data_IF_903647627357
#
_entry.id   IF_903647627357
#
_cell.length_a   1.000
_cell.length_b   1.000
_cell.length_c   1.000
_cell.angle_alpha   90.00
_cell.angle_beta   90.00
_cell.angle_gamma   90.00
#
_symmetry.space_group_name_H-M   'P 1'
#
loop_
_entity.id
_entity.type
_entity.pdbx_description
1 polymer ?
#
# COMPACT_ATOMS: atom_id res chain seq x y z
N UNK A 1 4.88 -7.56 6.26
CA UNK A 1 5.44 -6.36 6.93
C UNK A 1 6.21 -5.17 5.95
N UNK A 2 5.79 -4.17 5.70
CA UNK A 2 5.93 -3.05 4.82
C UNK A 2 7.08 -2.01 5.08
N UNK A 3 7.16 -1.43 4.02
CA UNK A 3 8.61 -0.78 4.15
C UNK A 3 8.29 0.79 3.19
N UNK A 4 8.29 1.60 3.44
CA UNK A 4 7.90 2.88 2.32
C UNK A 4 9.13 3.95 2.24
N UNK A 5 9.65 4.11 1.25
CA UNK A 5 11.07 4.91 1.27
C UNK A 5 10.90 6.14 0.62
N UNK A 6 11.18 7.23 0.62
CA UNK A 6 10.77 8.18 -0.28
C UNK A 6 12.36 8.44 -0.05
N UNK A 7 12.77 8.76 -1.43
CA UNK A 7 13.84 8.23 -1.81
C UNK A 7 13.86 9.62 -3.25
N UNK A 8 14.89 10.68 -3.28
CA UNK A 8 15.24 11.64 -4.01
C UNK A 8 16.20 11.07 -5.18
N UNK A 9 15.79 11.25 -6.54
CA UNK A 9 15.97 10.75 -7.87
C UNK A 9 15.68 11.54 -9.06
N UNK A 10 15.67 11.45 -10.22
CA UNK A 10 15.26 11.81 -11.06
C UNK A 10 14.68 10.66 -12.17
N UNK A 11 15.56 9.15 -11.82
CA UNK A 11 14.59 7.89 -11.89
C UNK A 11 15.39 6.89 -11.48
N UNK A 12 14.73 5.96 -10.42
CA UNK A 12 14.67 4.99 -9.06
C UNK A 12 15.39 3.78 -10.27
N UNK A 13 14.38 3.56 -11.52
CA UNK A 13 15.37 2.30 -12.18
C UNK A 13 16.56 2.70 -13.09
N UNK A 14 16.48 4.30 -13.63
CA UNK A 14 17.39 3.83 -14.09
C UNK A 14 18.87 3.98 -12.88
N UNK A 15 18.92 4.47 -12.07
CA UNK A 15 19.60 4.38 -10.61
C UNK A 15 19.50 2.78 -10.16
N UNK A 16 18.73 2.18 -10.46
CA UNK A 16 19.10 0.36 -10.29
C UNK A 16 19.39 -0.06 -11.57
N UNK A 17 19.32 0.19 -12.59
CA UNK A 17 20.31 -0.16 -13.41
C UNK A 17 21.91 -0.16 -13.47
N UNK A 18 21.97 1.22 -13.25
CA UNK A 18 23.62 1.75 -12.66
C UNK A 18 23.77 1.15 -11.42
N UNK A 19 23.43 0.57 -10.73
CA UNK A 19 24.03 0.19 -9.75
C UNK A 19 23.75 -1.40 -9.28
N UNK A 20 24.41 -2.44 -9.85
CA UNK A 20 24.46 -3.63 -9.94
C UNK A 20 24.11 -4.30 -8.87
N UNK A 21 24.61 -3.99 -7.81
CA UNK A 21 24.67 -4.17 -6.16
C UNK A 21 23.09 -3.81 -5.95
N UNK A 22 22.57 -2.71 -5.72
CA UNK A 22 21.21 -2.85 -5.64
C UNK A 22 20.19 -3.55 -6.06
N UNK A 23 20.36 -3.56 -7.91
CA UNK A 23 20.10 -4.57 -8.49
C UNK A 23 19.60 -5.70 -8.31
N UNK A 24 21.12 -6.32 -7.80
CA UNK A 24 20.96 -7.93 -6.84
C UNK A 24 20.62 -8.05 -5.89
N UNK A 25 20.31 -7.15 -5.06
CA UNK A 25 18.83 -7.60 -4.25
C UNK A 25 17.86 -7.38 -4.03
N UNK A 26 17.04 -6.55 -5.31
CA UNK A 26 15.73 -6.43 -5.44
C UNK A 26 15.41 -7.48 -6.50
N UNK A 27 14.18 -7.86 -6.17
CA UNK A 27 12.91 -8.73 -6.75
C UNK A 27 12.47 -8.04 -7.94
N UNK A 28 12.64 -7.72 -9.16
CA UNK A 28 12.31 -6.80 -9.95
C UNK A 28 11.31 -7.31 -11.07
N UNK A 29 10.73 -9.15 -10.60
CA UNK A 29 10.13 -10.28 -11.66
C UNK A 29 8.62 -9.65 -12.04
N UNK A 30 8.19 -8.93 -11.44
CA UNK A 30 7.19 -8.02 -11.78
C UNK A 30 6.78 -7.10 -12.38
N UNK A 31 8.10 -6.89 -12.65
CA UNK A 31 7.82 -5.38 -14.24
C UNK A 31 7.57 -6.22 -15.20
N UNK A 32 7.38 -5.25 -16.38
CA UNK A 32 7.13 -5.77 -17.57
C UNK A 32 8.54 -6.51 -18.13
N UNK A 33 8.35 -7.32 -19.08
CA UNK A 33 9.42 -8.11 -19.72
C UNK A 33 10.31 -6.67 -20.12
N UNK A 34 9.64 -5.94 -21.20
CA UNK A 34 10.56 -5.30 -21.73
C UNK A 34 11.36 -3.94 -20.67
N UNK A 35 11.24 -3.86 -19.43
CA UNK A 35 11.93 -2.91 -18.69
C UNK A 35 13.28 -3.36 -18.71
N UNK A 36 13.99 -2.49 -18.07
CA UNK A 36 15.24 -2.70 -18.28
C UNK A 36 15.92 -3.42 -17.40
N UNK A 37 15.28 -3.22 -16.12
CA UNK A 37 15.92 -3.76 -14.38
C UNK A 37 15.18 -5.83 -14.63
N UNK A 38 14.54 -5.73 -15.62
CA UNK A 38 13.60 -7.01 -15.53
C UNK A 38 14.30 -8.62 -15.38
N UNK A 39 14.27 -9.06 -14.07
CA UNK A 39 14.70 -10.37 -13.44
C UNK A 39 13.64 -11.17 -13.63
N UNK A 40 13.79 -12.37 -14.25
CA UNK A 40 12.75 -13.62 -13.67
C UNK A 40 13.05 -14.21 -12.50
N UNK A 41 14.59 -14.47 -12.62
CA UNK A 41 15.30 -15.66 -11.82
C UNK A 41 14.79 -15.31 -10.21
N UNK A 42 13.95 -14.43 -9.75
CA UNK A 42 14.16 -13.83 -8.36
C UNK A 42 13.01 -13.89 -7.70
N UNK A 43 12.09 -14.10 -8.62
CA UNK A 43 10.06 -14.07 -8.44
C UNK A 43 10.04 -14.26 -7.18
N UNK A 44 9.71 -13.57 -6.09
CA UNK A 44 8.85 -14.65 -5.00
C UNK A 44 10.28 -15.37 -3.97
N UNK A 45 11.82 -15.12 -3.94
CA UNK A 45 12.32 -15.65 -3.69
C UNK A 45 13.02 -15.12 -2.16
N UNK A 46 12.77 -15.75 -1.10
CA UNK A 46 13.47 -14.95 0.39
C UNK A 46 14.65 -14.28 0.76
N UNK A 47 14.41 -12.98 0.99
CA UNK A 47 15.65 -12.26 1.25
C UNK A 47 15.98 -10.85 0.01
N UNK A 48 15.01 -10.88 -1.10
CA UNK A 48 15.01 -9.72 -1.92
C UNK A 48 14.36 -9.09 -1.47
N UNK A 49 14.27 -7.47 -2.13
CA UNK A 49 13.11 -6.45 -1.89
C UNK A 49 12.36 -6.48 -3.06
N UNK A 50 11.30 -6.93 -3.01
CA UNK A 50 10.35 -6.40 -3.72
C UNK A 50 9.67 -5.26 -3.90
N UNK A 51 9.43 -4.93 -5.48
CA UNK A 51 8.65 -3.27 -5.45
C UNK A 51 7.22 -3.94 -5.35
N UNK A 52 6.38 -3.45 -4.48
CA UNK A 52 4.86 -3.81 -4.17
C UNK A 52 4.28 -3.14 -5.09
N UNK A 53 4.58 -1.91 -5.45
CA UNK A 53 3.92 -0.91 -6.27
C UNK A 53 3.79 -1.46 -8.02
N UNK A 54 4.57 -2.47 -8.35
CA UNK A 54 5.02 -2.72 -9.84
C UNK A 54 5.14 -1.82 -10.40
N UNK A 55 5.71 -1.19 -10.58
CA UNK A 55 6.58 0.06 -11.64
C UNK A 55 5.53 1.57 -10.67
N UNK A 56 4.80 1.50 -10.33
CA UNK A 56 3.96 2.38 -10.26
C UNK A 56 4.64 3.51 -9.17
N UNK A 57 4.11 4.93 -8.96
CA UNK A 57 4.87 6.02 -8.30
C UNK A 57 3.90 6.78 -7.94
N UNK A 58 3.75 6.41 -6.27
CA UNK A 58 3.15 7.10 -5.23
C UNK A 58 3.15 8.19 -5.32
N UNK A 59 1.95 9.14 -5.21
CA UNK A 59 2.02 10.22 -5.76
C UNK A 59 1.84 11.06 -3.86
N UNK A 60 1.15 10.70 -3.40
CA UNK A 60 0.95 11.05 -2.44
C UNK A 60 0.51 9.87 -1.32
N UNK A 61 1.01 10.44 0.24
CA UNK A 61 1.78 9.21 1.29
C UNK A 61 1.36 10.50 2.51
N UNK A 62 0.44 9.27 3.29
CA UNK A 62 -0.24 9.69 4.39
C UNK A 62 -0.15 8.71 5.80
N UNK A 63 0.48 9.01 6.84
CA UNK A 63 1.02 8.29 7.61
C UNK A 63 0.44 8.64 8.60
N UNK A 64 -0.70 8.06 9.88
CA UNK A 64 -1.04 8.13 10.62
C UNK A 64 -0.30 7.54 12.26
N UNK A 65 -0.04 5.99 11.94
CA UNK A 65 0.55 5.05 12.87
C UNK A 65 1.63 4.17 12.43
N UNK A 66 2.19 3.72 12.64
CA UNK A 66 2.72 1.95 12.05
C UNK A 66 1.67 1.27 11.64
N UNK A 67 1.51 0.46 10.43
CA UNK A 67 0.53 0.38 9.76
C UNK A 67 -1.05 0.31 10.04
N UNK A 68 -0.68 1.95 9.77
CA UNK A 68 -2.07 2.73 9.72
C UNK A 68 -2.03 3.58 8.71
N UNK A 69 -1.75 3.90 7.12
CA UNK A 69 -1.45 4.94 6.18
C UNK A 69 -2.29 4.84 5.34
N UNK A 70 -2.31 5.84 4.35
CA UNK A 70 -3.41 5.64 2.99
C UNK A 70 -2.12 7.00 2.22
N UNK A 71 -2.39 5.87 0.81
CA UNK A 71 -1.53 6.65 -0.26
C UNK A 71 -2.10 6.39 -1.68
N UNK A 72 -1.86 7.23 -2.66
CA UNK A 72 -2.68 7.42 -3.82
C UNK A 72 -1.27 6.79 -5.03
N UNK A 73 -2.14 5.74 -5.90
CA UNK A 73 -1.04 5.72 -6.80
C UNK A 73 -1.08 6.32 -8.30
N UNK A 74 -0.10 6.65 -8.74
CA UNK A 74 -0.79 7.18 -10.45
C UNK A 74 -0.92 5.90 -11.19
N UNK A 75 -1.86 5.60 -12.05
CA UNK A 75 -2.06 5.01 -13.00
C UNK A 75 -0.98 5.17 -14.15
N UNK A 76 -0.29 3.82 -14.77
CA UNK A 76 0.19 3.85 -15.44
C UNK A 76 -0.60 3.44 -17.08
N UNK A 77 -0.08 3.75 -18.39
CA UNK A 77 -0.70 3.79 -19.13
C UNK A 77 -1.59 2.54 -19.73
N UNK A 78 -0.36 1.21 -19.36
CA UNK A 78 -1.47 -0.17 -19.46
C UNK A 78 -2.13 -0.75 -17.69
N UNK A 79 -2.10 0.00 -16.84
CA UNK A 79 -2.57 -0.33 -15.36
C UNK A 79 -3.98 0.40 -15.15
N UNK A 80 -4.86 -0.91 -15.02
CA UNK A 80 -5.95 -0.03 -14.40
C UNK A 80 -6.17 -0.01 -12.99
N UNK A 81 -5.14 -0.31 -12.13
CA UNK A 81 -4.94 -0.52 -10.94
C UNK A 81 -4.42 0.72 -10.26
N UNK A 82 -5.05 2.42 -10.78
CA UNK A 82 -4.54 3.73 -9.89
C UNK A 82 -5.23 3.47 -8.78
N UNK A 83 -5.03 4.42 -8.07
CA UNK A 83 -5.77 5.17 -6.94
C UNK A 83 -5.58 4.62 -6.04
N UNK A 84 -6.25 5.08 -4.48
CA UNK A 84 -5.88 5.13 -3.46
C UNK A 84 -5.86 3.90 -2.77
N UNK A 85 -5.39 3.52 -1.75
CA UNK A 85 -4.96 2.27 -1.42
C UNK A 85 -4.67 2.44 0.36
N UNK A 86 -5.59 1.92 1.37
CA UNK A 86 -5.93 2.30 2.32
C UNK A 86 -5.11 1.33 3.28
N UNK A 87 -4.15 0.66 4.40
CA UNK A 87 -4.20 0.21 4.91
C UNK A 87 -3.88 0.75 6.73
N UNK A 88 -5.21 -0.38 7.67
CA UNK A 88 -5.35 0.37 8.61
C UNK A 88 -5.49 -0.88 9.57
N UNK A 89 -4.46 -1.49 10.15
CA UNK A 89 -4.37 -2.74 11.06
C UNK A 89 -5.74 -2.67 12.29
N UNK A 90 -6.21 -3.42 12.17
CA UNK A 90 -7.60 -4.03 13.06
C UNK A 90 -8.89 -3.28 12.54
N UNK A 91 -8.79 -2.37 11.66
CA UNK A 91 -10.01 -2.28 11.02
C UNK A 91 -10.64 -3.43 9.74
N UNK A 92 -11.92 -3.54 9.66
CA UNK A 92 -12.64 -4.75 8.56
C UNK A 92 -12.01 -3.95 7.00
N UNK A 93 -11.68 -4.91 6.19
CA UNK A 93 -11.53 -4.32 4.79
C UNK A 93 -12.44 -3.99 3.95
N UNK A 94 -14.27 -4.04 4.39
CA UNK A 94 -15.12 -3.59 3.70
C UNK A 94 -15.51 -2.14 4.56
N UNK A 95 -14.86 -1.82 5.91
CA UNK A 95 -15.00 -0.39 6.38
C UNK A 95 -13.93 0.35 5.89
N UNK A 96 -12.39 -0.64 5.55
CA UNK A 96 -11.66 0.17 4.74
C UNK A 96 -12.16 0.92 2.95
N UNK A 97 -12.81 -0.08 2.51
CA UNK A 97 -12.71 0.26 1.12
C UNK A 97 -14.11 1.13 1.22
N UNK A 98 -15.19 1.12 1.84
CA UNK A 98 -16.39 2.14 1.83
C UNK A 98 -16.78 3.23 2.90
N UNK A 99 -15.64 3.82 3.52
CA UNK A 99 -16.02 4.45 4.59
C UNK A 99 -14.80 5.21 5.40
N UNK A 100 -13.70 4.71 4.43
CA UNK A 100 -12.46 6.02 4.92
C UNK A 100 -11.57 6.07 3.76
N UNK A 101 -11.34 7.30 3.38
CA UNK A 101 -10.60 8.08 2.17
C UNK A 101 -9.38 8.50 2.62
N UNK A 102 -8.51 8.88 1.77
CA UNK A 102 -6.92 9.70 1.86
C UNK A 102 -7.15 10.93 2.32
N UNK A 103 -8.59 11.72 1.86
CA UNK A 103 -8.66 12.71 2.24
C UNK A 103 -9.02 12.90 3.96
N UNK A 104 -9.68 11.67 4.37
CA UNK A 104 -9.93 11.62 6.27
C UNK A 104 -8.63 11.51 6.47
N UNK A 105 -7.69 10.56 6.21
CA UNK A 105 -6.67 10.42 6.40
C UNK A 105 -5.79 11.99 6.86
N UNK A 106 -6.07 12.55 5.87
CA UNK A 106 -4.98 14.27 5.15
C UNK A 106 -5.77 14.96 6.65
N UNK A 107 -7.08 15.03 6.69
CA UNK A 107 -7.77 16.26 7.64
C UNK A 107 -7.51 15.99 9.15
N UNK A 108 -7.48 14.65 9.35
CA UNK A 108 -6.78 13.66 10.79
C UNK A 108 -5.88 14.01 10.93
N UNK A 109 -4.51 13.40 9.93
CA UNK A 109 -3.19 14.25 10.40
C UNK A 109 -3.09 15.73 10.68
N UNK A 110 -4.44 16.71 10.32
CA UNK A 110 -3.67 18.37 10.31
C UNK A 110 -5.01 18.73 11.01
N UNK A 111 -5.56 17.83 11.71
CA UNK A 111 -6.44 18.28 12.58
C UNK A 111 -7.94 19.28 12.40
N UNK A 112 -7.64 19.05 11.06
CA UNK A 112 -9.15 19.72 10.03
C UNK A 112 -10.54 19.38 10.53
N UNK A 113 -11.49 20.24 11.12
CA UNK A 113 -12.86 19.75 11.35
C UNK A 113 -13.71 19.10 10.46
N UNK A 114 -14.34 18.12 10.75
CA UNK A 114 -15.74 16.87 10.03
C UNK A 114 -15.38 15.46 9.83
N UNK A 115 -13.81 15.58 10.44
CA UNK A 115 -13.81 13.70 10.15
C UNK A 115 -14.31 13.01 11.30
N UNK A 116 -15.43 12.06 10.73
CA UNK A 116 -16.09 11.09 11.87
C UNK A 116 -14.98 11.09 13.11
N UNK A 117 -14.54 10.97 14.46
CA UNK A 117 -13.72 10.30 14.74
C UNK A 117 -13.76 9.06 15.62
N UNK A 118 -15.22 8.17 15.21
CA UNK A 118 -15.38 6.41 15.58
C UNK A 118 -16.67 6.17 13.99
N UNK A 119 -16.09 4.83 13.83
CA UNK A 119 -16.88 3.95 12.86
C UNK A 119 -17.19 2.77 13.53
N UNK A 120 -18.42 2.77 13.22
CA UNK A 120 -19.03 1.20 13.84
C UNK A 120 -18.31 0.26 12.63
N UNK A 121 -17.33 -0.84 13.32
CA UNK A 121 -16.82 -2.31 12.75
C UNK A 121 -17.77 -3.23 13.07
N UNK A 122 -18.69 -3.40 12.04
CA UNK A 122 -19.61 -4.63 12.18
C UNK A 122 -19.03 -5.54 11.91
N UNK A 123 -19.13 -6.64 12.37
CA UNK A 123 -19.01 -8.09 11.78
C UNK A 123 -19.60 -9.45 12.22
N UNK A 124 -19.82 -10.46 11.72
CA UNK A 124 -20.08 -11.80 12.12
C UNK A 124 -19.69 -12.46 12.65
N UNK A 125 -19.09 -13.35 13.82
CA UNK A 125 -18.46 -14.01 14.25
C UNK A 125 -19.58 -15.61 15.10
N UNK A 126 -18.68 -16.48 15.07
CA UNK A 126 -19.39 -17.69 16.32
C UNK A 126 -18.81 -17.85 17.53
N UNK A 127 -19.57 -18.11 18.18
CA UNK A 127 -19.36 -18.60 20.10
C UNK A 127 -19.90 -19.36 19.98
N UNK A 128 -19.51 -20.62 20.72
CA UNK A 128 -20.11 -21.90 21.21
C UNK A 128 -21.36 -22.57 19.95
N UNK A 129 -20.65 -22.31 19.10
CA UNK A 129 -21.79 -22.36 17.66
C UNK A 129 -22.72 -21.89 17.25
N UNK A 130 -23.28 -20.41 18.03
CA UNK A 130 -24.07 -19.66 17.67
C UNK A 130 -23.23 -18.56 16.94
N UNK A 131 -23.77 -18.16 15.60
CA UNK A 131 -23.88 -17.04 14.70
C UNK A 131 -24.14 -15.62 15.54
N UNK A 132 -23.27 -14.92 16.18
CA UNK A 132 -23.42 -13.19 16.45
C UNK A 132 -23.21 -12.28 15.78
N UNK A 133 -23.66 -10.97 15.51
CA UNK A 133 -23.82 -9.28 15.33
C UNK A 133 -22.74 -9.34 16.14
N UNK A 134 -21.50 -8.85 15.86
CA UNK A 134 -20.49 -7.97 16.87
C UNK A 134 -20.37 -6.47 16.07
N UNK A 135 -20.65 -5.41 16.98
CA UNK A 135 -20.55 -4.26 16.59
C UNK A 135 -19.67 -3.58 17.23
N UNK A 136 -18.31 -3.58 16.81
CA UNK A 136 -17.05 -2.74 17.95
C UNK A 136 -16.60 -1.18 17.46
N UNK A 137 -16.89 -0.04 18.40
CA UNK A 137 -16.43 1.22 17.99
C UNK A 137 -14.84 1.01 18.22
#
# INVERSE_FOLDING_TARGET
DSLIYHVYTDDFYADLTANHNLLDRMDTANLPSDHPCYVADRKKTPGYFSDEMDGNVITEFCALRAKSYAFNVQAGEDNVEGGEKIKAKGIRSHVVKNHMTLEDHRKCLFGETGVEAYKDNVSIRSFKHQLVTIKTR
#
